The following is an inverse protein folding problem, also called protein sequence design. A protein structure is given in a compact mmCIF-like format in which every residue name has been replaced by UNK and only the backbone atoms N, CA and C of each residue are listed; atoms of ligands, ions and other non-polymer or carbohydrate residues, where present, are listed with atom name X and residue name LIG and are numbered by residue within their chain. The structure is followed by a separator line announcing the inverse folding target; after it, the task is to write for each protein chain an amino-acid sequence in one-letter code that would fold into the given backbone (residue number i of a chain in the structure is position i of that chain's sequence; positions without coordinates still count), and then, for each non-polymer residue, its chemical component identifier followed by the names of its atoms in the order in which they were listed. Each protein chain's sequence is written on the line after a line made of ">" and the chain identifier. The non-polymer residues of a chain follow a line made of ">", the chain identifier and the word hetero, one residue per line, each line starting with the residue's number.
data_IF_062319591042
#
_entry.id   IF_062319591042
#
_cell.length_a   1.000
_cell.length_b   1.000
_cell.length_c   1.000
_cell.angle_alpha   90.00
_cell.angle_beta   90.00
_cell.angle_gamma   90.00
#
_symmetry.space_group_name_H-M   'P 1'
#
loop_
_entity.id
_entity.type
_entity.pdbx_description
1 polymer ?
#
# COMPACT_ATOMS: atom_id res chain seq x y z
N UNK A 1 7.36 -5.34 -22.69
CA UNK A 1 6.94 -4.29 -20.91
C UNK A 1 7.10 -2.49 -21.52
N UNK A 2 5.97 -1.83 -21.18
CA UNK A 2 4.98 -0.81 -21.78
C UNK A 2 6.67 0.51 -21.12
N UNK A 3 6.87 1.11 -22.02
CA UNK A 3 7.82 1.93 -22.52
C UNK A 3 7.63 3.62 -20.79
N UNK A 4 6.60 3.47 -20.66
CA UNK A 4 6.49 4.19 -19.00
C UNK A 4 6.87 2.97 -18.21
N UNK A 5 6.80 1.90 -17.92
CA UNK A 5 7.52 1.15 -16.83
C UNK A 5 8.85 0.76 -17.07
N UNK A 6 9.72 0.78 -17.87
CA UNK A 6 11.41 0.82 -18.34
C UNK A 6 11.40 2.75 -17.63
N UNK A 7 10.82 3.33 -18.26
CA UNK A 7 11.41 4.92 -17.56
C UNK A 7 11.38 5.08 -16.66
N UNK A 8 10.62 4.13 -15.50
CA UNK A 8 10.37 4.75 -14.13
C UNK A 8 11.54 3.64 -13.38
N UNK A 9 11.72 3.02 -13.76
CA UNK A 9 12.64 2.02 -13.19
C UNK A 9 13.88 2.47 -13.36
N UNK A 10 14.52 3.32 -14.94
CA UNK A 10 15.62 4.10 -15.28
C UNK A 10 16.28 5.09 -14.41
N UNK A 11 14.52 5.91 -14.16
CA UNK A 11 14.68 6.80 -13.37
C UNK A 11 15.11 6.58 -12.09
N UNK A 12 14.55 5.59 -11.25
CA UNK A 12 14.70 5.37 -9.83
C UNK A 12 16.57 5.28 -9.78
N UNK A 13 16.86 4.29 -10.74
CA UNK A 13 18.18 3.86 -10.96
C UNK A 13 19.29 5.40 -11.02
N UNK A 14 19.30 5.85 -11.62
CA UNK A 14 19.94 7.20 -12.43
C UNK A 14 19.59 8.29 -10.88
N UNK A 15 18.63 7.91 -10.16
CA UNK A 15 18.41 9.27 -8.74
C UNK A 15 19.18 8.68 -8.03
N UNK A 16 19.12 7.34 -8.02
CA UNK A 16 19.97 6.63 -6.68
C UNK A 16 21.46 6.39 -6.91
N UNK A 17 22.12 6.40 -7.88
CA UNK A 17 23.29 6.64 -8.99
C UNK A 17 24.03 8.04 -8.33
N UNK A 18 23.18 9.20 -8.77
CA UNK A 18 23.37 10.51 -8.52
C UNK A 18 23.66 10.85 -7.33
N UNK A 19 23.10 10.43 -6.31
CA UNK A 19 22.66 10.74 -4.70
C UNK A 19 23.76 9.44 -4.32
N UNK A 20 24.39 8.58 -4.86
CA UNK A 20 25.43 7.69 -4.19
C UNK A 20 26.36 8.43 -4.57
N UNK A 21 26.92 9.12 -6.07
CA UNK A 21 28.12 9.85 -6.15
C UNK A 21 28.39 11.39 -5.10
N UNK A 22 27.21 11.79 -5.10
CA UNK A 22 27.26 12.84 -4.19
C UNK A 22 27.44 13.15 -2.95
N UNK A 23 27.01 11.22 -2.22
CA UNK A 23 27.53 11.10 -0.78
C UNK A 23 29.15 10.64 -0.82
N UNK A 24 28.92 9.29 -1.23
CA UNK A 24 30.29 8.21 -1.23
C UNK A 24 31.17 9.03 -2.27
N UNK A 25 31.37 9.76 -3.29
CA UNK A 25 31.95 10.08 -4.59
C UNK A 25 33.40 8.89 -4.95
N UNK A 26 32.41 7.98 -4.77
CA UNK A 26 32.96 6.70 -5.48
C UNK A 26 32.09 6.31 -6.34
N UNK A 27 32.71 5.97 -7.51
CA UNK A 27 31.84 5.23 -8.50
C UNK A 27 31.41 4.24 -8.51
N UNK A 28 31.79 2.92 -8.36
CA UNK A 28 31.31 1.80 -7.97
C UNK A 28 30.27 1.04 -6.99
N UNK A 29 30.44 2.10 -5.60
CA UNK A 29 29.37 2.05 -4.64
C UNK A 29 27.52 2.56 -5.55
N UNK A 30 28.40 3.97 -6.00
CA UNK A 30 27.07 4.82 -6.23
C UNK A 30 26.12 3.75 -7.58
N UNK A 31 26.98 3.37 -8.46
CA UNK A 31 26.59 2.42 -9.56
C UNK A 31 25.74 1.15 -9.02
N UNK A 32 26.49 0.40 -7.69
CA UNK A 32 25.68 -0.36 -7.22
C UNK A 32 24.36 -0.26 -6.37
N UNK A 33 24.05 0.83 -5.81
CA UNK A 33 23.04 1.78 -5.05
C UNK A 33 22.18 2.08 -6.60
N UNK A 34 22.07 2.54 -7.53
CA UNK A 34 21.30 2.83 -8.15
C UNK A 34 20.95 1.64 -8.89
N UNK A 35 22.05 0.60 -9.04
CA UNK A 35 21.27 -0.86 -9.67
C UNK A 35 19.85 -1.53 -8.23
N UNK A 36 20.72 -1.66 -7.18
CA UNK A 36 20.01 -1.99 -5.94
C UNK A 36 18.43 -1.24 -6.05
N UNK A 37 18.44 -0.04 -6.39
CA UNK A 37 17.11 1.00 -6.24
C UNK A 37 16.40 0.75 -7.78
N UNK A 38 17.11 -0.43 -8.42
CA UNK A 38 16.40 -0.10 -10.06
C UNK A 38 15.89 -1.45 -9.94
N UNK A 39 16.52 -2.39 -9.59
CA UNK A 39 16.19 -3.92 -8.94
C UNK A 39 15.07 -4.08 -8.41
N UNK A 40 14.59 -2.93 -6.82
CA UNK A 40 13.87 -2.93 -5.87
C UNK A 40 12.63 -2.15 -6.60
N UNK A 41 12.84 -1.42 -7.79
CA UNK A 41 11.66 -0.44 -8.23
C UNK A 41 11.07 -1.57 -9.84
N UNK A 42 11.61 -2.81 -9.77
CA UNK A 42 11.43 -3.73 -10.89
C UNK A 42 10.65 -4.43 -10.15
N UNK A 43 10.19 -5.11 -8.72
CA UNK A 43 9.47 -5.64 -7.91
C UNK A 43 7.88 -5.06 -7.80
N UNK A 44 7.64 -4.00 -8.58
CA UNK A 44 6.55 -3.33 -8.88
C UNK A 44 5.51 -4.14 -9.76
N UNK A 45 6.15 -4.89 -11.14
CA UNK A 45 5.76 -5.15 -12.04
C UNK A 45 5.84 -6.91 -12.06
N UNK A 46 6.79 -7.53 -10.77
CA UNK A 46 6.75 -8.90 -10.68
C UNK A 46 5.70 -9.13 -9.90
N UNK A 47 4.85 -10.77 -10.77
CA UNK A 47 3.58 -11.35 -9.86
C UNK A 47 4.17 -11.68 -8.02
N UNK A 48 2.95 -11.16 -7.68
CA UNK A 48 2.87 -11.25 -6.20
C UNK A 48 2.97 -12.14 -5.57
N UNK A 49 3.85 -11.73 -4.52
CA UNK A 49 4.92 -12.79 -3.68
C UNK A 49 6.93 -12.86 -4.09
N UNK A 50 6.72 -13.15 -5.40
CA UNK A 50 8.51 -12.64 -6.03
C UNK A 50 8.40 -11.38 -6.20
N UNK A 51 7.55 -10.48 -6.25
CA UNK A 51 8.00 -8.87 -5.68
C UNK A 51 9.18 -8.59 -4.45
N UNK A 52 8.68 -9.67 -3.06
CA UNK A 52 9.13 -9.74 -1.92
C UNK A 52 10.66 -9.84 -2.55
N UNK A 53 11.25 -11.06 -2.98
CA UNK A 53 12.23 -11.69 -3.28
C UNK A 53 13.25 -10.60 -4.17
N UNK A 54 12.56 -10.42 -5.00
CA UNK A 54 12.92 -8.74 -6.00
C UNK A 54 13.49 -7.75 -5.09
N UNK A 55 12.63 -7.26 -3.98
CA UNK A 55 13.34 -5.95 -3.15
C UNK A 55 14.10 -6.81 -2.34
N UNK A 56 14.06 -7.49 -1.78
CA UNK A 56 15.36 -8.45 -0.97
C UNK A 56 16.39 -8.33 -1.74
N UNK A 57 16.54 -8.83 -3.33
CA UNK A 57 17.90 -8.55 -3.97
C UNK A 57 18.11 -7.32 -4.15
N UNK A 58 17.23 -6.46 -4.38
CA UNK A 58 17.93 -4.54 -4.62
C UNK A 58 18.05 -3.94 -3.47
N UNK A 59 17.20 -4.39 -2.32
CA UNK A 59 17.81 -4.08 -0.90
C UNK A 59 19.44 -4.78 -0.38
N UNK A 60 19.53 -6.00 -0.85
CA UNK A 60 21.30 -6.75 -0.75
C UNK A 60 22.04 -6.06 -1.39
N UNK A 61 22.17 -5.67 -2.89
CA UNK A 61 22.89 -4.93 -3.54
C UNK A 61 23.18 -3.74 -2.76
N UNK A 62 22.63 -2.86 -2.84
CA UNK A 62 22.18 -1.99 -2.10
C UNK A 62 23.19 -1.64 -0.34
N UNK A 63 22.75 -3.05 0.42
CA UNK A 63 23.79 -3.21 1.50
C UNK A 63 25.00 -3.50 0.82
N UNK A 64 25.66 -4.06 -0.06
CA UNK A 64 26.50 -4.35 -0.76
C UNK A 64 27.67 -3.18 -1.27
N UNK A 65 26.79 -2.19 -1.74
CA UNK A 65 27.47 -0.77 -2.17
C UNK A 65 27.98 -0.13 -1.22
N UNK A 66 26.99 -0.29 0.28
CA UNK A 66 27.93 0.33 1.71
C UNK A 66 28.83 -0.20 2.27
N UNK A 67 29.26 -1.39 1.74
CA UNK A 67 30.11 -2.20 2.74
C UNK A 67 30.89 -1.62 1.73
N UNK A 68 31.14 -1.53 0.49
CA UNK A 68 32.21 -1.46 -1.07
C UNK A 68 32.85 -0.16 -0.32
N UNK A 69 31.71 0.95 0.13
CA UNK A 69 32.20 2.48 0.40
C UNK A 69 33.53 2.25 0.80
N UNK A 70 34.65 2.92 0.75
CA UNK A 70 35.64 3.11 1.34
C UNK A 70 35.80 4.01 2.65
N UNK A 71 35.15 5.10 2.93
CA UNK A 71 34.80 5.97 4.41
C UNK A 71 34.68 5.31 5.44
N UNK A 72 35.33 5.73 6.25
CA UNK A 72 35.68 5.33 7.99
C UNK A 72 34.89 5.71 8.55
N UNK A 73 33.47 6.26 7.85
CA UNK A 73 32.53 6.88 8.94
C UNK A 73 31.53 5.70 9.38
N UNK A 74 30.78 5.74 10.77
CA UNK A 74 30.35 5.21 11.11
C UNK A 74 28.45 4.43 10.54
N UNK A 75 28.39 5.89 9.60
CA UNK A 75 27.10 6.07 8.71
C UNK A 75 26.86 4.80 7.97
N UNK A 76 28.23 4.71 7.49
CA UNK A 76 28.39 3.59 6.45
C UNK A 76 28.24 2.15 6.81
N UNK A 77 28.29 1.38 8.44
CA UNK A 77 27.84 0.51 8.98
C UNK A 77 26.55 0.46 9.40
N UNK A 78 25.77 1.90 9.50
CA UNK A 78 24.56 2.13 9.51
C UNK A 78 23.78 1.90 8.79
N UNK A 79 24.30 2.53 7.48
CA UNK A 79 23.35 1.98 6.16
C UNK A 79 23.48 0.55 5.32
N UNK A 80 24.77 0.30 5.74
CA UNK A 80 24.73 -1.36 5.45
C UNK A 80 24.05 -2.00 6.36
N UNK A 81 23.73 -1.97 7.54
CA UNK A 81 23.30 -2.70 8.42
C UNK A 81 21.46 -2.81 8.91
N UNK A 82 20.95 -1.25 8.06
CA UNK A 82 19.91 -1.10 7.71
C UNK A 82 18.84 -1.79 6.14
N UNK A 83 19.93 -1.41 5.26
CA UNK A 83 19.60 -2.35 4.05
C UNK A 83 19.79 -3.19 3.84
N UNK A 84 20.37 -4.25 4.61
CA UNK A 84 20.86 -5.88 4.72
C UNK A 84 19.30 -6.11 6.06
N UNK A 85 19.40 -5.46 6.73
CA UNK A 85 18.09 -5.98 7.59
C UNK A 85 16.51 -5.72 6.82
N UNK A 86 16.47 -4.66 5.69
CA UNK A 86 15.10 -5.12 4.73
C UNK A 86 15.09 -5.84 3.81
N UNK A 87 16.27 -6.33 3.62
CA UNK A 87 16.27 -7.51 2.77
C UNK A 87 16.02 -8.78 2.89
N UNK A 88 16.77 -9.03 4.85
CA UNK A 88 16.54 -10.16 5.38
C UNK A 88 15.10 -9.85 5.15
N UNK A 89 14.21 -9.13 5.84
CA UNK A 89 12.30 -8.93 6.51
C UNK A 89 11.87 -9.11 4.91
N UNK A 90 12.49 -8.63 3.77
CA UNK A 90 11.44 -9.16 2.66
C UNK A 90 11.69 -10.77 2.54
N UNK A 91 12.93 -11.52 2.98
CA UNK A 91 12.61 -12.90 2.60
C UNK A 91 12.37 -13.54 3.18
N UNK A 92 12.34 -13.12 4.54
CA UNK A 92 11.21 -13.74 5.65
C UNK A 92 10.02 -13.99 5.08
N UNK A 93 9.77 -12.40 4.88
CA UNK A 93 8.17 -12.28 4.87
C UNK A 93 7.36 -13.34 3.18
N UNK A 94 8.76 -13.35 2.35
CA UNK A 94 8.75 -14.23 1.05
C UNK A 94 8.60 -15.87 1.69
N UNK A 95 9.29 -16.01 2.89
CA UNK A 95 9.49 -17.13 3.08
C UNK A 95 8.40 -18.13 3.95
N UNK A 96 8.14 -17.01 4.94
CA UNK A 96 6.52 -16.98 5.68
C UNK A 96 5.50 -17.47 4.90
N UNK A 97 5.05 -16.57 3.56
CA UNK A 97 4.05 -16.43 2.73
C UNK A 97 3.94 -17.76 2.28
N UNK A 98 5.41 -18.52 1.39
CA UNK A 98 5.23 -19.57 0.71
C UNK A 98 4.96 -20.77 1.35
N UNK A 99 5.46 -21.03 2.73
CA UNK A 99 5.47 -22.02 3.61
C UNK A 99 4.64 -22.20 4.32
N UNK A 100 3.49 -21.02 4.81
CA UNK A 100 3.13 -21.06 6.01
C UNK A 100 1.73 -20.07 5.42
N UNK A 101 1.77 -19.68 4.86
CA UNK A 101 0.52 -18.42 3.75
C UNK A 101 0.22 -17.67 5.08
N UNK A 102 1.28 -16.71 6.19
CA UNK A 102 1.37 -15.83 6.98
C UNK A 102 1.76 -14.75 6.40
N UNK A 103 1.20 -13.59 6.74
CA UNK A 103 1.28 -12.27 6.27
C UNK A 103 1.31 -11.15 7.10
N UNK A 104 2.19 -11.78 8.41
CA UNK A 104 2.97 -11.02 9.54
C UNK A 104 3.54 -10.14 9.44
N UNK A 105 4.41 -10.43 8.48
CA UNK A 105 6.01 -9.81 8.33
C UNK A 105 5.66 -8.58 7.69
N UNK A 106 4.94 -8.80 6.22
CA UNK A 106 4.32 -7.80 6.01
C UNK A 106 3.29 -6.59 6.20
N UNK A 107 2.45 -7.18 7.28
CA UNK A 107 1.33 -5.80 8.02
C UNK A 107 2.10 -5.20 8.77
N UNK A 108 3.43 -5.70 9.49
CA UNK A 108 4.11 -5.46 10.27
C UNK A 108 5.25 -5.06 9.91
N UNK A 109 5.86 -4.82 8.63
CA UNK A 109 6.69 -4.11 7.82
C UNK A 109 7.01 -3.01 8.87
N UNK A 110 6.73 -1.77 8.95
CA UNK A 110 7.40 -0.40 9.27
C UNK A 110 7.80 -0.69 10.52
N UNK A 111 7.88 -1.76 11.35
CA UNK A 111 7.27 -2.09 12.98
C UNK A 111 9.13 -2.75 12.58
N UNK A 112 8.94 -3.71 11.72
CA UNK A 112 10.20 -4.47 11.76
C UNK A 112 11.25 -3.74 11.27
N UNK A 113 10.88 -2.85 10.01
CA UNK A 113 12.01 -1.80 9.98
C UNK A 113 12.75 -0.92 11.24
N UNK A 114 11.79 0.10 11.51
CA UNK A 114 12.26 0.51 13.12
C UNK A 114 12.65 -0.40 14.30
N UNK A 115 12.79 -1.42 14.40
CA UNK A 115 13.67 -2.46 15.34
C UNK A 115 15.03 -2.70 14.39
N UNK A 116 14.64 -2.58 13.27
CA UNK A 116 16.14 -2.93 12.06
C UNK A 116 17.13 -1.56 12.26
N UNK A 117 16.33 -0.40 11.89
CA UNK A 117 16.66 0.59 12.46
C UNK A 117 17.73 1.00 13.59
N UNK A 118 17.00 1.12 14.62
CA UNK A 118 17.31 1.21 15.95
C UNK A 118 18.52 -0.35 16.21
N UNK A 119 18.48 -1.27 16.00
CA UNK A 119 19.92 -2.34 16.55
C UNK A 119 20.73 -1.98 15.56
N UNK A 120 20.40 -1.41 13.96
CA UNK A 120 21.69 -0.87 13.07
C UNK A 120 22.47 0.54 13.64
N UNK A 121 21.56 0.93 14.21
CA UNK A 121 21.78 2.27 15.00
C UNK A 121 23.00 1.75 16.31
N UNK A 122 22.32 1.42 16.96
CA UNK A 122 23.25 0.96 18.23
C UNK A 122 24.41 0.01 17.91
N UNK A 123 24.42 -0.70 16.64
CA UNK A 123 26.07 -1.26 16.93
C UNK A 123 26.74 -0.43 15.87
N UNK A 124 26.25 0.38 14.94
CA UNK A 124 27.37 1.16 14.34
C UNK A 124 27.62 2.70 14.43
N UNK A 125 26.98 2.84 16.07
CA UNK A 125 27.40 4.42 16.35
C UNK A 125 28.53 4.45 17.17
N UNK A 126 30.01 5.43 17.56
CA UNK A 126 31.37 5.01 17.87
C UNK A 126 30.84 5.04 19.36
N UNK A 127 30.14 5.69 20.06
CA UNK A 127 29.83 5.25 21.38
C UNK A 127 28.41 4.82 21.64
N UNK A 128 28.44 3.76 22.37
CA UNK A 128 26.83 2.87 22.58
C UNK A 128 25.89 3.48 23.82
N UNK A 129 27.42 4.36 24.64
CA UNK A 129 26.32 5.12 25.74
C UNK A 129 25.76 6.38 24.96
N UNK A 130 26.42 7.16 24.02
CA UNK A 130 26.15 7.91 23.53
C UNK A 130 24.59 7.78 22.06
N UNK A 131 24.88 6.77 21.99
CA UNK A 131 23.40 6.01 21.44
C UNK A 131 22.28 5.66 21.81
N UNK A 132 22.63 5.41 23.05
CA UNK A 132 21.83 5.26 23.93
C UNK A 132 20.87 6.35 24.35
N UNK A 133 21.86 7.46 24.57
CA UNK A 133 20.62 8.58 24.89
C UNK A 133 20.49 9.14 24.15
N UNK A 134 20.81 9.55 22.45
CA UNK A 134 20.23 10.07 21.40
C UNK A 134 19.11 8.93 20.93
N UNK A 135 18.81 7.43 21.21
CA UNK A 135 17.46 7.31 20.67
C UNK A 135 16.40 7.67 22.41
N UNK A 136 16.71 7.70 23.39
CA UNK A 136 16.37 8.11 24.76
C UNK A 136 15.68 9.44 24.51
N UNK A 137 16.24 10.47 24.04
CA UNK A 137 16.34 11.93 23.47
C UNK A 137 15.38 11.98 22.24
N UNK A 138 15.71 10.65 21.32
CA UNK A 138 14.34 10.86 19.87
C UNK A 138 13.13 10.13 20.79
N UNK A 139 12.92 9.35 21.36
CA UNK A 139 11.73 8.64 21.76
C UNK A 139 10.63 9.43 22.38
N UNK A 140 11.96 10.27 23.52
CA UNK A 140 11.27 11.54 24.32
C UNK A 140 10.22 12.59 23.64
N UNK A 141 10.96 13.31 22.31
CA UNK A 141 11.29 14.02 21.99
C UNK A 141 9.42 13.67 20.56
N UNK A 142 9.63 12.10 20.27
CA UNK A 142 8.35 11.82 19.69
C UNK A 142 7.27 11.79 20.43
N UNK A 143 7.31 11.07 21.53
CA UNK A 143 6.00 11.06 22.67
C UNK A 143 5.86 12.48 22.73
N UNK A 144 6.37 13.43 23.31
CA UNK A 144 5.89 15.28 23.24
C UNK A 144 5.37 15.31 22.59
N UNK A 145 5.60 15.05 21.00
CA UNK A 145 5.03 15.43 20.05
C UNK A 145 3.82 14.80 19.59
N UNK A 146 3.82 13.26 20.10
CA UNK A 146 2.60 12.58 19.59
C UNK A 146 1.38 13.29 21.20
N UNK A 147 1.75 13.43 22.24
CA UNK A 147 1.12 13.76 23.00
C UNK A 147 0.30 15.38 22.41
N UNK A 148 1.33 16.38 22.06
CA UNK A 148 1.15 17.86 21.23
C UNK A 148 -0.12 17.19 20.18
N UNK A 149 0.00 16.30 19.16
CA UNK A 149 -0.67 16.05 18.18
C UNK A 149 -2.12 15.29 18.82
N UNK A 150 -1.88 14.43 19.83
CA UNK A 150 -3.35 13.91 20.25
C UNK A 150 -4.10 15.16 21.72
N UNK A 151 -3.27 16.16 22.37
CA UNK A 151 -4.44 17.42 22.83
C UNK A 151 -4.56 18.01 21.42
N UNK A 152 -4.10 18.16 20.53
CA UNK A 152 -4.64 19.05 19.66
C UNK A 152 -5.87 18.28 18.73
N UNK A 153 -5.63 17.13 18.88
CA UNK A 153 -6.97 16.34 17.60
C UNK A 153 -7.79 16.30 18.92
N UNK A 154 -7.80 16.26 20.68
CA UNK A 154 -8.82 15.44 21.23
C UNK A 154 -9.39 17.32 21.32
N UNK A 155 -8.74 18.57 21.61
CA UNK A 155 -9.35 19.95 21.22
C UNK A 155 -10.40 20.08 20.11
N UNK A 156 -9.38 19.80 19.00
CA UNK A 156 -10.57 19.76 17.89
C UNK A 156 -11.39 18.96 17.55
N UNK A 157 -11.85 18.04 18.23
CA UNK A 157 -12.65 17.19 17.66
C UNK A 157 -13.56 17.41 19.52
N UNK A 158 -13.30 17.93 20.50
CA UNK A 158 -14.39 18.44 21.25
C UNK A 158 -14.65 19.61 20.40
N UNK A 159 -14.29 20.79 20.51
CA UNK A 159 -14.17 22.14 20.63
C UNK A 159 -14.79 22.46 19.06
N UNK A 160 -14.54 21.40 18.11
CA UNK A 160 -14.87 21.81 16.45
C UNK A 160 -16.31 21.44 16.57
N UNK A 161 -16.99 22.80 16.64
CA UNK A 161 -18.54 22.82 16.38
C UNK A 161 -18.71 21.42 15.15
N UNK A 162 -19.03 20.51 15.58
CA UNK A 162 -20.18 19.80 14.62
C UNK A 162 -21.05 20.38 13.73
N UNK A 163 -20.05 20.67 12.35
CA UNK A 163 -21.54 21.21 11.15
C UNK A 163 -22.31 19.90 10.76
N UNK A 164 -23.49 19.74 11.26
CA UNK A 164 -24.35 19.00 10.97
C UNK A 164 -24.34 19.75 9.56
N UNK A 165 -23.64 18.70 8.83
CA UNK A 165 -24.03 18.40 7.18
C UNK A 165 -25.53 17.71 7.59
N UNK A 166 -26.39 18.32 7.47
CA UNK A 166 -28.02 18.01 7.12
C UNK A 166 -27.87 17.32 5.94
N UNK A 167 -28.36 15.78 5.63
CA UNK A 167 -27.77 14.93 4.71
C UNK A 167 -29.06 15.66 3.79
N UNK A 168 -29.14 16.03 2.32
CA UNK A 168 -29.73 16.34 1.81
C UNK A 168 -30.79 15.57 1.44
N UNK A 169 -32.11 16.34 1.13
CA UNK A 169 -33.34 15.31 1.13
C UNK A 169 -33.14 14.43 -0.39
N UNK A 170 -33.19 12.91 -0.39
CA UNK A 170 -33.20 12.29 -1.26
C UNK A 170 -34.31 12.86 -2.36
N UNK A 171 -34.34 12.60 -3.52
CA UNK A 171 -35.38 13.77 -4.41
C UNK A 171 -36.50 12.77 -4.59
N UNK A 172 -38.11 12.78 -3.97
CA UNK A 172 -39.00 12.08 -4.22
C UNK A 172 -39.01 11.72 -5.74
N UNK A 173 -39.54 10.40 -5.83
CA UNK A 173 -38.87 9.34 -6.98
C UNK A 173 -40.28 10.35 -7.85
N UNK A 174 -40.07 10.20 -9.26
CA UNK A 174 -40.88 10.31 -10.41
C UNK A 174 -40.05 9.04 -11.70
N UNK A 175 -40.53 8.00 -11.46
CA UNK A 175 -40.37 6.88 -12.91
C UNK A 175 -40.72 8.01 -14.31
N UNK A 176 -39.46 8.25 -14.91
CA UNK A 176 -39.85 9.12 -15.89
C UNK A 176 -38.37 8.42 -16.43
N UNK A 177 -38.15 8.04 -17.42
CA UNK A 177 -36.90 7.16 -18.91
C UNK A 177 -35.36 7.85 -18.32
N UNK A 178 -34.44 6.43 -18.26
CA UNK A 178 -33.44 6.56 -18.92
C UNK A 178 -32.35 8.01 -18.72
N UNK A 179 -32.55 8.09 -16.94
CA UNK A 179 -31.29 8.80 -16.40
C UNK A 179 -30.11 7.45 -15.68
N UNK A 180 -30.20 6.46 -15.51
CA UNK A 180 -29.68 5.52 -15.30
C UNK A 180 -28.71 4.78 -15.66
N UNK A 181 -29.09 4.61 -17.12
CA UNK A 181 -28.13 4.44 -18.07
C UNK A 181 -27.27 5.16 -18.74
N UNK A 182 -27.00 5.94 -18.50
CA UNK A 182 -26.09 7.10 -18.71
C UNK A 182 -25.06 7.17 -17.12
N UNK A 183 -25.57 6.88 -15.79
CA UNK A 183 -25.18 6.64 -14.67
C UNK A 183 -24.19 5.36 -14.21
N UNK A 184 -25.03 4.10 -15.29
CA UNK A 184 -23.96 2.76 -14.86
C UNK A 184 -22.43 2.80 -14.78
N UNK A 185 -22.23 3.48 -15.65
CA UNK A 185 -20.44 3.88 -15.63
C UNK A 185 -19.92 4.68 -14.32
N UNK A 186 -20.68 5.40 -13.64
CA UNK A 186 -20.28 5.99 -12.58
C UNK A 186 -20.52 5.12 -11.13
N UNK A 187 -21.54 4.53 -12.04
CA UNK A 187 -21.57 3.83 -10.34
C UNK A 187 -21.05 2.33 -9.94
N UNK A 188 -20.68 1.79 -11.13
CA UNK A 188 -19.84 0.46 -11.44
C UNK A 188 -18.51 1.37 -10.88
N UNK A 189 -18.09 2.87 -11.45
CA UNK A 189 -16.53 3.41 -10.57
C UNK A 189 -16.75 3.56 -9.59
N UNK A 190 -18.29 4.30 -8.96
CA UNK A 190 -17.80 4.31 -7.31
C UNK A 190 -17.98 2.69 -6.63
N UNK A 191 -18.70 2.02 -6.58
CA UNK A 191 -18.46 0.57 -6.54
C UNK A 191 -16.37 0.01 -6.63
N UNK A 192 -16.41 -0.23 -7.79
CA UNK A 192 -14.90 -0.60 -8.28
C UNK A 192 -13.78 0.43 -7.46
N UNK A 193 -13.89 1.35 -7.54
CA UNK A 193 -12.76 2.17 -7.02
C UNK A 193 -12.80 2.72 -5.80
N UNK A 194 -14.13 3.46 -5.21
CA UNK A 194 -14.22 3.56 -3.48
C UNK A 194 -14.95 2.55 -2.97
N UNK A 195 -15.10 1.13 -3.48
CA UNK A 195 -16.22 0.24 -2.54
C UNK A 195 -17.35 0.83 -2.10
N UNK A 196 -17.88 1.99 -2.66
CA UNK A 196 -19.28 1.98 -2.03
C UNK A 196 -20.49 1.28 -2.69
N UNK A 197 -21.15 -0.03 -2.02
CA UNK A 197 -21.77 -0.74 -2.06
C UNK A 197 -23.59 -0.10 -2.49
N UNK A 198 -23.77 0.97 -2.20
CA UNK A 198 -25.55 1.45 -2.26
C UNK A 198 -25.78 1.69 -3.16
N UNK A 199 -24.99 2.66 -3.62
CA UNK A 199 -25.16 2.92 -5.25
C UNK A 199 -25.55 1.77 -6.14
N UNK A 200 -25.07 1.20 -6.20
CA UNK A 200 -25.01 -0.28 -6.87
C UNK A 200 -25.94 -1.32 -6.25
N UNK A 201 -26.45 -1.48 -5.62
CA UNK A 201 -27.18 -2.38 -4.81
C UNK A 201 -28.38 -2.06 -4.94
N UNK A 202 -28.51 -0.55 -5.00
CA UNK A 202 -30.13 0.41 -5.23
C UNK A 202 -30.15 -0.07 -6.92
N UNK A 203 -29.43 0.36 -7.77
CA UNK A 203 -29.46 0.02 -9.45
C UNK A 203 -29.73 -1.29 -9.52
N UNK A 204 -29.41 -2.24 -8.52
CA UNK A 204 -29.08 -3.44 -9.46
C UNK A 204 -30.87 -4.38 -9.22
N UNK A 205 -31.13 -3.99 -7.69
CA UNK A 205 -32.29 -3.80 -7.23
C UNK A 205 -33.94 -3.29 -8.12
N UNK A 206 -33.55 -1.85 -8.76
CA UNK A 206 -34.29 -0.96 -9.85
C UNK A 206 -34.46 -1.83 -11.03
N UNK A 207 -33.30 -2.37 -11.47
CA UNK A 207 -33.21 -2.74 -13.13
C UNK A 207 -33.26 -5.06 -13.17
N UNK A 208 -33.54 -5.49 -11.83
CA UNK A 208 -33.46 -6.33 -11.93
C UNK A 208 -35.23 -7.30 -13.00
N UNK A 209 -34.57 -8.18 -13.67
CA UNK A 209 -35.88 -8.90 -14.81
C UNK A 209 -36.70 -9.03 -13.94
N UNK A 210 -38.09 -8.74 -14.77
CA UNK A 210 -39.05 -9.41 -14.41
C UNK A 210 -39.38 -10.33 -13.75
N UNK A 211 -40.21 -11.56 -13.16
CA UNK A 211 -40.13 -12.43 -12.73
C UNK A 211 -38.90 -13.35 -11.74
N UNK A 212 -38.08 -12.25 -11.12
CA UNK A 212 -37.16 -12.33 -9.92
C UNK A 212 -38.13 -13.09 -8.62
N UNK A 213 -38.13 -13.88 -7.93
CA UNK A 213 -38.60 -13.35 -6.31
C UNK A 213 -37.40 -12.90 -5.28
N UNK A 214 -38.06 -12.38 -4.59
CA UNK A 214 -37.23 -11.21 -3.75
C UNK A 214 -36.04 -11.95 -3.05
N UNK A 215 -36.33 -13.27 -2.55
CA UNK A 215 -35.47 -13.78 -2.22
C UNK A 215 -33.99 -14.42 -3.42
N UNK A 216 -34.71 -14.74 -4.78
CA UNK A 216 -33.51 -15.26 -5.56
C UNK A 216 -32.70 -13.73 -5.81
N UNK A 217 -33.16 -12.33 -5.90
CA UNK A 217 -32.67 -11.38 -5.84
C UNK A 217 -31.81 -11.08 -4.64
N UNK A 218 -32.19 -11.39 -3.86
CA UNK A 218 -31.30 -11.36 -2.23
C UNK A 218 -29.94 -11.99 -2.45
N UNK A 219 -30.42 -13.47 -3.14
CA UNK A 219 -29.28 -14.31 -3.28
C UNK A 219 -28.22 -14.02 -4.42
N UNK A 220 -28.94 -13.09 -5.23
CA UNK A 220 -27.79 -12.68 -6.45
C UNK A 220 -27.24 -11.61 -6.01
N UNK A 221 -27.82 -10.61 -5.07
CA UNK A 221 -27.08 -9.05 -5.05
C UNK A 221 -26.03 -9.58 -4.02
N UNK A 222 -26.64 -10.45 -2.64
CA UNK A 222 -25.91 -10.77 -1.27
C UNK A 222 -23.91 -10.61 -1.48
N UNK A 223 -23.69 -10.75 -2.27
CA UNK A 223 -21.79 -11.01 -2.76
C UNK A 223 -21.30 -9.54 -2.66
N UNK A 224 -22.61 -8.39 -3.00
CA UNK A 224 -21.98 -7.04 -3.07
C UNK A 224 -22.73 -6.13 -1.62
N UNK A 225 -23.62 -6.91 -1.59
CA UNK A 225 -24.17 -6.23 0.07
C UNK A 225 -23.31 -6.85 1.00
N UNK A 226 -23.35 -7.79 1.05
CA UNK A 226 -22.20 -8.83 2.53
C UNK A 226 -20.68 -8.24 2.16
N UNK A 227 -20.03 -7.82 0.87
CA UNK A 227 -18.75 -7.04 0.43
C UNK A 227 -18.35 -6.12 1.70
N UNK A 228 -17.12 -6.72 2.11
CA UNK A 228 -17.22 -5.42 3.85
C UNK A 228 -15.01 -5.06 2.67
N UNK A 229 -14.90 -3.76 2.62
CA UNK A 229 -13.25 -3.48 2.02
C UNK A 229 -12.30 -4.23 3.40
N UNK A 230 -11.48 -4.41 2.86
CA UNK A 230 -10.57 -4.88 4.11
C UNK A 230 -9.63 -3.22 4.28
N UNK A 231 -10.17 -2.95 5.51
CA UNK A 231 -9.18 -2.07 5.85
C UNK A 231 -7.26 -2.31 6.30
N UNK A 232 -6.57 -1.57 5.39
CA UNK A 232 -5.00 -1.76 5.23
C UNK A 232 -4.55 -0.95 6.59
N UNK A 233 -3.85 -2.12 7.11
CA UNK A 233 -3.13 -1.78 8.12
C UNK A 233 -1.84 -0.62 8.11
N UNK A 234 -2.06 0.40 9.27
CA UNK A 234 -1.41 1.58 8.49
C UNK A 234 0.15 1.50 9.02
N UNK A 235 0.78 -0.07 9.78
CA UNK A 235 1.94 -0.29 9.23
C UNK A 235 2.42 -1.17 8.07
N UNK A 236 1.28 -1.47 6.82
CA UNK A 236 1.95 -1.78 5.31
C UNK A 236 2.69 -0.83 5.19
N UNK A 237 3.66 -1.00 4.30
CA UNK A 237 4.27 -0.53 3.28
C UNK A 237 3.34 0.37 2.32
N UNK A 238 3.90 1.52 1.82
CA UNK A 238 2.65 2.47 0.89
C UNK A 238 2.66 1.37 -0.29
N UNK A 239 3.54 0.84 -1.16
CA UNK A 239 3.09 0.17 -2.36
C UNK A 239 2.55 -1.11 -2.41
N UNK A 240 2.70 -1.67 -0.76
CA UNK A 240 1.94 -3.14 -0.57
C UNK A 240 -0.09 -3.00 -0.61
N UNK A 241 0.40 -1.65 0.15
CA UNK A 241 -1.33 -1.03 0.09
C UNK A 241 -1.56 -0.67 -1.10
N UNK A 242 -1.05 -0.02 -2.43
CA UNK A 242 -1.41 0.38 -3.65
C UNK A 242 -1.55 -1.29 -4.45
N UNK A 243 -0.62 -2.24 -3.99
CA UNK A 243 -1.13 -3.83 -4.56
C UNK A 243 -1.93 -3.96 -4.62
N UNK A 244 -2.43 -4.13 -3.11
CA UNK A 244 -4.16 -4.74 -2.88
C UNK A 244 -5.01 -4.13 -3.13
N UNK A 245 -5.07 -2.09 -2.99
CA UNK A 245 -5.93 -1.76 -3.87
C UNK A 245 -6.40 -2.62 -5.27
N UNK A 246 -5.20 -2.05 -6.18
CA UNK A 246 -5.37 -3.24 -7.06
C UNK A 246 -5.88 -3.84 -7.48
N UNK A 247 -5.73 -5.45 -6.61
CA UNK A 247 -6.40 -6.66 -6.59
C UNK A 247 -7.75 -6.69 -6.27
N UNK A 248 -7.69 -5.78 -5.29
CA UNK A 248 -9.21 -5.63 -4.64
C UNK A 248 -10.10 -5.21 -5.46
N UNK A 249 -9.38 -3.84 -6.29
CA UNK A 249 -10.46 -3.76 -7.65
C UNK A 249 -10.63 -4.36 -8.99
N UNK A 250 -9.75 -5.61 -8.97
CA UNK A 250 -9.68 -6.67 -9.87
C UNK A 250 -10.83 -7.62 -9.18
N UNK A 251 -10.79 -8.05 -7.93
CA UNK A 251 -11.87 -8.95 -7.11
C UNK A 251 -13.12 -8.24 -7.13
N UNK A 252 -13.18 -6.89 -7.57
CA UNK A 252 -14.66 -5.87 -7.02
C UNK A 252 -15.05 -6.35 -8.40
N UNK A 253 -14.75 -6.07 -9.65
CA UNK A 253 -14.68 -6.61 -11.26
C UNK A 253 -15.67 -7.41 -11.57
N UNK A 254 -14.77 -8.77 -10.77
CA UNK A 254 -14.88 -10.23 -10.69
C UNK A 254 -16.69 -10.64 -9.95
N UNK A 255 -16.89 -10.28 -8.89
CA UNK A 255 -18.04 -9.62 -7.90
C UNK A 255 -18.81 -9.56 -8.77
N UNK A 256 -18.72 -8.18 -9.66
CA UNK A 256 -19.92 -7.73 -10.39
C UNK A 256 -20.09 -8.28 -11.50
N UNK A 257 -18.87 -8.68 -12.44
CA UNK A 257 -19.43 -9.62 -13.80
C UNK A 257 -20.04 -11.03 -13.27
N UNK A 258 -19.75 -11.51 -12.37
CA UNK A 258 -20.52 -12.43 -11.99
C UNK A 258 -22.16 -12.54 -11.71
N UNK A 259 -21.82 -11.13 -10.71
CA UNK A 259 -23.71 -10.75 -10.26
C UNK A 259 -24.38 -10.40 -11.51
N UNK A 260 -23.98 -9.61 -12.39
CA UNK A 260 -24.52 -9.29 -13.39
C UNK A 260 -24.62 -10.45 -14.69
N UNK A 261 -23.72 -11.17 -14.79
CA UNK A 261 -24.25 -12.39 -15.77
C UNK A 261 -25.71 -13.53 -14.89
N UNK A 262 -25.66 -13.41 -13.51
CA UNK A 262 -26.85 -14.20 -12.76
C UNK A 262 -27.89 -13.55 -13.13
N UNK A 263 -28.11 -11.98 -13.07
CA UNK A 263 -28.78 -11.32 -13.73
C UNK A 263 -29.67 -11.67 -14.97
N UNK A 264 -28.54 -11.85 -16.16
CA UNK A 264 -29.13 -12.09 -17.19
C UNK A 264 -29.13 -10.82 -18.03
N UNK A 265 -27.68 -10.12 -17.36
CA UNK A 265 -27.39 -8.87 -18.67
C UNK A 265 -26.64 -9.44 -19.65
N UNK A 266 -26.94 -8.98 -20.67
CA UNK A 266 -26.22 -9.31 -22.12
C UNK A 266 -25.03 -8.29 -22.35
N UNK A 267 -23.81 -8.72 -22.34
CA UNK A 267 -22.41 -7.56 -22.73
C UNK A 267 -21.70 -7.94 -21.41
N UNK A 268 -21.54 -9.02 -21.04
CA UNK A 268 -20.69 -8.62 -19.46
C UNK A 268 -19.17 -9.12 -19.96
N UNK A 269 -18.94 -9.41 -21.55
CA UNK A 269 -17.84 -9.95 -21.79
C UNK A 269 -17.24 -9.28 -23.04
N UNK A 270 -17.94 -8.24 -22.95
CA UNK A 270 -17.12 -6.67 -24.29
C UNK A 270 -16.95 -6.07 -23.53
#
# INVERSE_FOLDING_TARGET
>A
MEKSKISSILSAAFTWTVLGLMFMKEPVPSLLLGIGAGVAMFARYARRYYDLLIRGVGFGVASLAFLLYTGSHWYKWFFAGITAWVAVSYVLAYLLRAMFDNDFIERKFLAFLLVGAVFSFLLAYPNPRGALRFLLLLTMSGLILYLAYAVSTYISTHLGKKSRVEPLPLPSGSVREDYYSRELRRVVEAFVEKGDKVPLTVFLIRNAPEGLAEVQLREIVRPIVDYTPPSPSPLLPPWVVEKKLADEKLRRLEVLRDTLRKLGFSGVDS
#
